data_IF_053434285764
#
_entry.id   IF_053434285764
#
_cell.length_a   1.000
_cell.length_b   1.000
_cell.length_c   1.000
_cell.angle_alpha   90.00
_cell.angle_beta   90.00
_cell.angle_gamma   90.00
#
_symmetry.space_group_name_H-M   'P 1'
#
loop_
_entity.id
_entity.type
_entity.pdbx_description
1 polymer ?
#
# COMPACT_ATOMS: atom_id res chain seq x y z
N UNK A 1 -44.04 2.49 -20.53
CA UNK A 1 -42.43 1.66 -20.68
C UNK A 1 -41.83 2.26 -19.51
N UNK A 2 -41.76 0.96 -18.88
CA UNK A 2 -41.24 1.58 -17.10
C UNK A 2 -39.83 1.30 -16.94
N UNK A 3 -38.92 2.66 -17.12
CA UNK A 3 -37.02 2.44 -16.86
C UNK A 3 -37.18 1.88 -15.31
N UNK A 4 -36.74 0.67 -14.93
CA UNK A 4 -36.15 0.28 -14.09
C UNK A 4 -34.34 0.68 -13.33
N UNK A 5 -34.65 2.11 -12.83
CA UNK A 5 -33.14 2.18 -12.17
C UNK A 5 -33.01 0.89 -11.22
N UNK A 6 -31.58 0.77 -11.73
CA UNK A 6 -30.62 -0.12 -11.10
C UNK A 6 -30.62 0.59 -9.79
N UNK A 7 -30.72 0.11 -8.47
CA UNK A 7 -29.84 0.72 -7.01
C UNK A 7 -28.51 0.15 -7.35
N UNK A 8 -27.48 0.70 -7.40
CA UNK A 8 -26.08 0.18 -7.39
C UNK A 8 -26.39 0.51 -5.11
N UNK A 9 -26.53 -1.10 -4.41
CA UNK A 9 -26.36 -0.64 -3.25
C UNK A 9 -25.08 -1.70 -3.17
N UNK A 10 -24.17 -1.51 -3.49
CA UNK A 10 -22.82 -2.78 -3.01
C UNK A 10 -22.12 -1.91 -2.07
N UNK A 11 -21.87 -1.48 -0.60
CA UNK A 11 -21.50 -1.36 0.36
C UNK A 11 -20.36 -2.32 0.38
N UNK A 12 -19.54 -1.62 0.47
CA UNK A 12 -18.10 -2.76 0.90
C UNK A 12 -18.25 -3.41 2.32
N UNK A 13 -18.90 -4.17 2.48
CA UNK A 13 -19.25 -4.95 3.56
C UNK A 13 -17.74 -5.69 3.25
N UNK A 14 -16.71 -5.55 4.04
CA UNK A 14 -15.43 -6.49 4.48
C UNK A 14 -15.83 -7.88 4.71
N UNK A 15 -15.92 -8.68 3.53
CA UNK A 15 -15.92 -9.73 3.78
C UNK A 15 -15.34 -10.59 4.77
N UNK A 16 -15.99 -11.05 5.82
CA UNK A 16 -15.65 -11.78 7.25
C UNK A 16 -14.56 -12.60 6.41
N UNK A 17 -13.63 -13.16 6.46
CA UNK A 17 -13.08 -14.46 5.69
C UNK A 17 -12.66 -15.86 6.56
N UNK A 18 -13.04 -16.86 6.22
CA UNK A 18 -13.35 -17.71 7.08
C UNK A 18 -12.03 -18.42 7.18
N UNK A 19 -11.51 -18.41 8.44
CA UNK A 19 -10.15 -18.81 8.95
C UNK A 19 -10.01 -20.56 7.65
N UNK A 20 -10.38 -20.87 7.55
CA UNK A 20 -10.17 -22.35 6.41
C UNK A 20 -9.61 -21.61 5.36
N UNK A 21 -10.35 -20.52 4.53
CA UNK A 21 -10.25 -19.72 3.18
C UNK A 21 -9.42 -19.29 3.49
N UNK A 22 -8.32 -18.61 4.83
CA UNK A 22 -7.45 -17.96 5.00
C UNK A 22 -6.21 -18.61 4.91
N UNK A 23 -6.78 -19.73 5.65
CA UNK A 23 -5.56 -21.06 6.09
C UNK A 23 -5.23 -21.79 4.38
N UNK A 24 -5.84 -21.54 4.15
CA UNK A 24 -6.07 -22.43 2.36
C UNK A 24 -5.29 -22.04 1.45
N UNK A 25 -5.02 -20.31 1.22
CA UNK A 25 -4.87 -19.30 0.84
C UNK A 25 -3.42 -19.86 0.47
N UNK A 26 -2.99 -19.39 -0.72
CA UNK A 26 -1.44 -19.40 -1.71
C UNK A 26 -1.55 -18.05 -2.67
N UNK A 27 -0.14 -17.73 -2.38
CA UNK A 27 0.38 -16.58 -2.89
C UNK A 27 0.99 -17.10 -4.11
N UNK A 28 1.40 -18.75 -4.44
CA UNK A 28 2.29 -19.15 -5.68
C UNK A 28 1.48 -18.98 -7.05
N UNK A 29 0.01 -19.48 -6.96
CA UNK A 29 -0.67 -18.35 -7.94
C UNK A 29 -0.40 -17.18 -8.53
N UNK A 30 -0.01 -16.44 -8.10
CA UNK A 30 -0.36 -14.57 -8.39
C UNK A 30 1.40 -14.45 -8.30
N UNK A 31 1.92 -15.02 -7.63
CA UNK A 31 3.82 -15.08 -7.83
C UNK A 31 4.16 -15.61 -9.48
N UNK A 32 3.45 -17.08 -9.95
CA UNK A 32 3.19 -17.22 -11.36
C UNK A 32 2.73 -16.33 -12.67
N UNK A 33 1.91 -15.78 -11.91
CA UNK A 33 1.46 -14.78 -12.93
C UNK A 33 2.34 -13.63 -13.13
N UNK A 34 3.20 -12.78 -11.99
CA UNK A 34 3.69 -12.15 -12.34
C UNK A 34 4.91 -12.54 -12.81
N UNK A 35 5.51 -13.69 -13.10
CA UNK A 35 6.45 -14.15 -13.92
C UNK A 35 6.11 -14.15 -15.42
N UNK A 36 5.04 -14.17 -15.27
CA UNK A 36 4.60 -14.19 -17.02
C UNK A 36 4.00 -12.67 -16.99
N UNK A 37 3.08 -11.82 -16.60
CA UNK A 37 2.66 -10.94 -17.27
C UNK A 37 3.67 -9.69 -16.77
N UNK A 38 4.28 -9.34 -15.15
CA UNK A 38 4.88 -8.48 -15.16
C UNK A 38 6.17 -8.80 -14.44
N UNK A 39 7.04 -9.34 -15.57
CA UNK A 39 8.86 -10.14 -15.04
C UNK A 39 9.54 -9.19 -14.27
N UNK A 40 9.44 -7.64 -14.38
CA UNK A 40 9.83 -7.04 -13.53
C UNK A 40 9.92 -6.92 -11.60
N UNK A 41 8.92 -7.46 -11.76
CA UNK A 41 8.26 -7.25 -10.16
C UNK A 41 8.51 -9.04 -9.78
N UNK A 42 8.27 -9.74 -10.79
CA UNK A 42 8.80 -10.64 -10.71
C UNK A 42 10.04 -11.13 -9.83
N UNK A 43 11.07 -10.43 -10.79
CA UNK A 43 12.34 -10.86 -10.82
C UNK A 43 12.74 -9.91 -8.93
N UNK A 44 12.30 -8.99 -8.90
CA UNK A 44 12.53 -8.74 -7.28
C UNK A 44 11.74 -9.47 -6.05
N UNK A 45 11.02 -9.74 -6.45
CA UNK A 45 9.86 -10.69 -5.28
C UNK A 45 10.72 -11.84 -5.00
N UNK A 46 11.40 -12.83 -6.12
CA UNK A 46 12.21 -13.85 -6.05
C UNK A 46 13.74 -13.55 -4.92
N UNK A 47 13.87 -12.18 -4.60
CA UNK A 47 15.00 -12.22 -3.58
C UNK A 47 14.44 -11.65 -2.05
N UNK A 48 13.08 -11.97 -2.38
CA UNK A 48 12.47 -11.54 -1.04
C UNK A 48 11.21 -12.66 0.06
N UNK A 49 12.41 -13.08 1.03
CA UNK A 49 11.15 -14.28 2.00
C UNK A 49 9.85 -13.95 2.35
N UNK A 50 8.97 -14.38 1.69
CA UNK A 50 7.47 -14.40 1.87
C UNK A 50 6.91 -14.69 3.25
N UNK A 51 6.79 -13.84 4.66
CA UNK A 51 6.38 -14.59 5.81
C UNK A 51 5.12 -14.55 5.57
N UNK A 52 4.51 -15.50 6.22
CA UNK A 52 3.12 -15.64 6.49
C UNK A 52 2.38 -15.15 8.01
N UNK A 53 1.95 -14.17 8.07
CA UNK A 53 1.93 -14.17 9.68
C UNK A 53 0.06 -12.98 9.92
N UNK A 54 0.17 -13.28 10.97
CA UNK A 54 -1.76 -12.89 11.33
C UNK A 54 -1.09 -11.66 12.77
N UNK A 55 0.09 -11.40 12.81
CA UNK A 55 0.82 -10.09 13.64
C UNK A 55 0.27 -9.11 13.27
N UNK A 56 0.16 -9.12 11.44
CA UNK A 56 0.17 -7.50 10.92
C UNK A 56 -1.39 -7.77 10.44
N UNK A 57 -1.93 -6.16 10.60
CA UNK A 57 -3.22 -6.33 9.81
C UNK A 57 -3.35 -6.77 7.95
N UNK A 58 -2.16 -6.28 7.37
CA UNK A 58 -2.24 -6.53 5.62
C UNK A 58 -1.00 -7.03 5.18
N UNK A 59 0.10 -6.52 4.75
CA UNK A 59 1.21 -7.20 4.08
C UNK A 59 2.09 -5.78 4.34
N UNK A 60 3.54 -5.84 4.00
CA UNK A 60 4.50 -5.16 4.30
C UNK A 60 5.84 -5.71 4.12
N UNK A 61 6.70 -4.96 3.64
CA UNK A 61 8.29 -5.34 3.33
C UNK A 61 8.96 -4.75 4.52
N UNK A 62 9.72 -5.48 4.89
CA UNK A 62 11.00 -4.69 6.00
C UNK A 62 12.12 -5.89 5.93
N UNK A 63 13.54 -4.85 6.14
CA UNK A 63 15.02 -5.19 6.21
C UNK A 63 15.18 -6.12 7.50
N UNK A 64 15.27 -7.14 7.61
CA UNK A 64 15.16 -7.50 8.80
C UNK A 64 16.60 -8.71 8.74
N UNK A 65 17.53 -8.62 9.77
CA UNK A 65 18.87 -9.78 9.79
C UNK A 65 19.46 -10.34 8.58
N UNK A 66 19.50 -8.72 8.02
CA UNK A 66 20.87 -8.02 6.50
C UNK A 66 19.98 -8.80 5.58
N UNK A 67 18.37 -9.27 5.47
CA UNK A 67 17.42 -9.87 4.49
C UNK A 67 16.25 -9.13 4.16
N UNK A 68 15.63 -9.29 3.40
CA UNK A 68 14.43 -8.67 2.49
C UNK A 68 13.38 -9.71 2.90
N UNK A 69 12.37 -9.27 4.01
CA UNK A 69 10.69 -10.01 3.93
C UNK A 69 9.80 -9.23 3.55
N UNK A 70 9.16 -9.98 3.05
CA UNK A 70 7.36 -9.41 3.11
C UNK A 70 6.84 -10.17 3.88
N UNK A 71 6.34 -9.98 5.08
CA UNK A 71 5.20 -10.58 5.77
C UNK A 71 3.47 -9.83 5.06
N UNK A 72 2.67 -11.01 5.19
CA UNK A 72 1.61 -10.83 5.01
C UNK A 72 0.72 -11.39 5.55
N UNK A 73 -0.70 -10.74 5.58
CA UNK A 73 -1.71 -11.45 6.56
C UNK A 73 -2.51 -12.28 5.62
N UNK A 74 -3.24 -13.81 6.31
CA UNK A 74 -3.57 -14.37 5.23
C UNK A 74 -5.48 -14.28 4.95
N UNK A 75 -5.87 -13.57 5.81
CA UNK A 75 -7.14 -12.97 6.35
C UNK A 75 -7.38 -11.48 4.99
N UNK A 76 -6.50 -10.94 5.33
CA UNK A 76 -6.66 -9.88 4.53
C UNK A 76 -6.28 -10.17 3.11
N UNK A 77 -5.26 -10.73 2.63
CA UNK A 77 -4.97 -11.00 1.19
C UNK A 77 -6.00 -11.86 0.77
N UNK A 78 -6.25 -13.02 0.95
CA UNK A 78 -7.62 -14.10 0.61
C UNK A 78 -8.97 -13.33 1.02
N UNK A 79 -9.25 -11.71 1.33
CA UNK A 79 -10.48 -10.94 0.82
C UNK A 79 -9.92 -10.28 -0.34
N UNK A 80 -8.72 -10.36 -0.87
CA UNK A 80 -8.97 -9.09 -2.09
C UNK A 80 -9.10 -9.96 -3.28
N UNK A 81 -9.79 -9.49 -4.18
CA UNK A 81 -9.84 -9.95 -5.53
C UNK A 81 -8.37 -10.25 -6.45
N UNK A 82 -8.73 -11.24 -7.09
CA UNK A 82 -7.42 -11.69 -7.53
C UNK A 82 -6.16 -10.64 -8.60
N UNK A 83 -6.65 -9.40 -9.01
CA UNK A 83 -5.96 -8.23 -9.38
C UNK A 83 -5.48 -7.39 -8.54
N UNK A 84 -6.32 -7.02 -7.28
CA UNK A 84 -5.86 -6.54 -6.19
C UNK A 84 -4.34 -7.12 -5.48
N UNK A 85 -4.69 -8.50 -4.87
CA UNK A 85 -3.24 -9.18 -4.61
C UNK A 85 -2.11 -8.97 -5.71
N UNK A 86 -2.40 -8.82 -7.60
CA UNK A 86 -1.26 -8.21 -8.19
C UNK A 86 -0.95 -7.24 -7.71
N UNK A 87 -1.74 -6.39 -7.22
CA UNK A 87 -1.40 -4.91 -7.08
C UNK A 87 -0.65 -4.75 -5.61
N UNK A 88 -1.06 -5.45 -4.53
CA UNK A 88 -0.47 -5.38 -3.38
C UNK A 88 0.92 -5.83 -4.00
N UNK A 89 1.38 -7.01 -4.86
CA UNK A 89 2.23 -7.37 -4.30
C UNK A 89 3.46 -6.41 -5.65
N UNK A 90 2.68 -5.70 -6.56
CA UNK A 90 3.60 -4.44 -7.10
C UNK A 90 4.16 -3.94 -6.24
N UNK A 91 3.18 -3.11 -5.31
CA UNK A 91 2.99 -1.58 -4.22
C UNK A 91 4.58 -2.55 -3.07
N UNK A 92 4.32 -3.75 -2.83
CA UNK A 92 5.89 -4.27 -2.03
C UNK A 92 7.01 -3.92 -2.89
N UNK A 93 6.82 -4.85 -4.12
CA UNK A 93 7.91 -3.89 -4.85
C UNK A 93 8.41 -2.94 -5.08
N UNK A 94 7.55 -2.05 -5.15
CA UNK A 94 8.05 -0.39 -5.52
C UNK A 94 8.64 0.42 -4.15
N UNK A 95 8.13 -0.39 -3.21
CA UNK A 95 8.92 0.05 -1.99
C UNK A 95 10.07 -0.05 -2.00
N UNK A 96 10.29 -1.35 -2.39
CA UNK A 96 11.66 -1.62 -2.67
C UNK A 96 12.22 -1.20 -3.37
N UNK A 97 12.36 -0.96 -4.83
CA UNK A 97 12.52 -0.36 -5.79
C UNK A 97 12.81 1.47 -5.27
N UNK A 98 12.14 2.12 -4.97
CA UNK A 98 12.14 3.33 -4.78
C UNK A 98 12.83 3.65 -3.48
N UNK A 99 13.40 2.24 -2.46
CA UNK A 99 14.49 2.27 -1.16
C UNK A 99 13.71 3.11 -0.30
N UNK A 100 12.19 3.25 -0.02
CA UNK A 100 11.50 3.65 1.01
C UNK A 100 11.99 2.81 2.25
N UNK A 101 12.38 1.64 2.42
CA UNK A 101 12.55 0.53 3.36
C UNK A 101 14.36 1.30 3.69
N UNK A 102 14.74 1.93 3.16
CA UNK A 102 16.54 1.99 3.17
C UNK A 102 16.95 3.62 3.56
N UNK A 103 16.76 4.53 2.22
CA UNK A 103 17.68 5.25 2.01
C UNK A 103 16.87 6.90 1.88
N UNK A 104 15.67 6.56 1.77
CA UNK A 104 14.59 7.49 1.00
C UNK A 104 13.41 8.03 2.46
N UNK A 105 14.13 7.35 3.91
CA UNK A 105 13.05 7.47 4.77
C UNK A 105 12.79 8.95 5.70
N UNK A 106 11.80 9.37 5.83
CA UNK A 106 11.44 10.79 6.40
C UNK A 106 10.73 10.50 7.97
N UNK A 107 10.56 11.88 8.52
CA UNK A 107 10.23 11.98 9.77
C UNK A 107 8.74 12.89 9.71
N UNK A 108 7.70 12.65 10.16
CA UNK A 108 7.21 11.60 10.76
C UNK A 108 6.78 10.69 10.36
N UNK A 109 7.29 8.95 10.22
CA UNK A 109 6.81 8.07 9.99
C UNK A 109 5.59 7.99 9.52
N UNK A 110 4.21 8.42 10.15
CA UNK A 110 3.17 8.24 9.91
C UNK A 110 3.05 9.25 8.67
N UNK A 111 3.33 10.25 8.40
CA UNK A 111 3.66 11.03 7.18
C UNK A 111 3.83 10.54 5.72
N UNK A 112 5.32 9.59 5.87
CA UNK A 112 6.26 8.94 5.57
C UNK A 112 4.90 8.17 4.38
N UNK A 113 4.82 7.25 5.16
CA UNK A 113 3.85 6.27 4.74
C UNK A 113 2.59 6.85 3.78
N UNK A 114 2.08 7.37 4.17
CA UNK A 114 0.82 8.39 3.27
C UNK A 114 1.78 8.60 1.89
N UNK A 115 2.75 9.25 2.25
CA UNK A 115 3.55 10.41 1.21
C UNK A 115 4.23 8.68 0.34
N UNK A 116 4.61 7.99 0.68
CA UNK A 116 5.36 6.81 0.09
C UNK A 116 3.58 5.90 -1.50
N UNK A 117 2.85 5.81 -0.11
CA UNK A 117 2.00 4.93 -0.48
C UNK A 117 1.35 6.15 -2.08
N UNK A 118 0.95 7.24 -1.93
CA UNK A 118 0.86 8.05 -3.16
C UNK A 118 1.51 8.14 -3.89
N UNK A 119 2.84 8.27 -4.01
CA UNK A 119 3.44 7.93 -5.02
C UNK A 119 3.43 6.71 -5.71
N UNK A 120 3.52 5.23 -5.16
CA UNK A 120 3.97 4.24 -5.29
C UNK A 120 2.14 3.97 -6.09
N UNK A 121 1.17 4.18 -5.66
CA UNK A 121 -0.48 4.58 -5.99
C UNK A 121 -0.67 5.09 -7.23
N UNK A 122 0.56 5.87 -7.58
CA UNK A 122 0.18 6.45 -8.99
C UNK A 122 0.58 5.79 -10.08
N UNK A 123 1.21 4.33 -9.69
CA UNK A 123 1.72 3.75 -11.18
C UNK A 123 1.17 2.33 -10.79
N UNK A 124 0.16 2.23 -10.01
CA UNK A 124 -0.79 1.03 -10.11
C UNK A 124 -2.18 1.46 -11.03
N UNK A 125 -2.45 0.45 -11.41
CA UNK A 125 -4.30 0.28 -12.54
C UNK A 125 -4.88 0.46 -11.33
N UNK A 126 -5.47 1.52 -11.25
CA UNK A 126 -6.91 1.03 -9.74
C UNK A 126 -7.36 0.52 -10.21
N UNK A 127 -7.85 -0.73 -10.87
CA UNK A 127 -8.26 -1.59 -11.01
C UNK A 127 -7.45 -3.40 -10.02
N UNK A 128 -6.30 -2.38 -10.21
CA UNK A 128 -4.97 -3.71 -9.04
C UNK A 128 -5.44 -3.10 -7.63
N UNK A 129 -5.18 -2.09 -7.62
CA UNK A 129 -5.17 -1.03 -6.04
C UNK A 129 -6.80 -1.59 -5.32
N UNK A 130 -6.14 -2.32 -4.13
CA UNK A 130 -7.10 -2.51 -2.89
C UNK A 130 -7.93 -1.15 -2.90
N UNK A 131 -9.47 -1.85 -2.78
CA UNK A 131 -10.50 -0.20 -2.21
C UNK A 131 -9.51 0.30 -0.32
N UNK A 132 -9.43 1.04 -1.12
CA UNK A 132 -9.43 2.38 0.47
C UNK A 132 -7.98 2.45 0.13
N UNK A 133 -7.26 1.92 -0.41
CA UNK A 133 -5.90 2.64 -1.25
C UNK A 133 -5.53 4.29 -1.52
N UNK A 134 -4.54 4.58 -1.12
CA UNK A 134 -4.25 6.43 -1.45
C UNK A 134 -3.85 6.60 -2.55
N UNK A 135 -4.93 7.32 -3.56
CA UNK A 135 -4.28 7.78 -4.73
C UNK A 135 -5.01 9.45 -4.77
N UNK A 136 -3.67 9.65 -5.30
CA UNK A 136 -3.42 11.39 -5.73
C UNK A 136 -4.50 11.75 -6.44
N UNK A 137 -5.04 12.22 -6.69
CA UNK A 137 -6.82 13.00 -6.99
C UNK A 137 -7.72 12.23 -7.32
N UNK A 138 -8.01 11.58 -6.16
CA UNK A 138 -9.72 10.93 -5.89
C UNK A 138 -9.29 10.81 -4.45
N UNK A 139 -10.65 11.46 -4.06
CA UNK A 139 -11.43 11.69 -2.80
C UNK A 139 -11.62 10.12 -2.56
N UNK A 140 -11.44 10.04 -0.98
CA UNK A 140 -12.18 8.73 -0.24
C UNK A 140 -13.57 8.75 -0.17
N UNK A 141 -13.77 7.45 0.02
CA UNK A 141 -15.24 7.25 -0.35
C UNK A 141 -15.92 7.38 0.84
N UNK A 142 -17.45 7.85 0.37
CA UNK A 142 -18.33 8.60 0.83
C UNK A 142 -18.46 8.12 2.66
N UNK A 143 -18.99 8.68 3.56
CA UNK A 143 -18.88 7.97 4.72
C UNK A 143 -20.54 7.82 4.73
N UNK A 144 -21.00 6.59 5.40
CA UNK A 144 -22.86 6.26 5.55
C UNK A 144 -22.66 7.09 6.95
N UNK A 145 -24.85 7.73 6.82
CA UNK A 145 -24.63 7.66 8.42
C UNK A 145 -24.24 7.27 9.56
N UNK A 146 -24.51 5.83 9.10
CA UNK A 146 -23.69 5.24 10.49
C UNK A 146 -22.47 5.24 10.80
N UNK A 147 -21.56 5.60 9.37
CA UNK A 147 -20.10 5.79 9.63
C UNK A 147 -19.99 6.73 10.80
N UNK A 148 -20.46 8.01 10.24
CA UNK A 148 -20.24 9.56 10.82
C UNK A 148 -20.87 9.60 11.83
N UNK A 149 -21.59 8.64 12.38
CA UNK A 149 -22.31 8.60 14.12
C UNK A 149 -21.53 7.81 14.99
N UNK A 150 -20.54 6.67 14.28
CA UNK A 150 -19.65 5.64 15.31
C UNK A 150 -18.40 6.39 15.38
N UNK A 151 -18.17 7.21 13.91
CA UNK A 151 -16.88 8.61 14.08
C UNK A 151 -17.01 9.55 15.08
N UNK A 152 -17.90 10.19 15.35
CA UNK A 152 -18.17 11.19 16.18
C UNK A 152 -17.42 12.50 14.98
N UNK A 153 -18.15 13.94 15.38
CA UNK A 153 -17.82 15.11 14.56
C UNK A 153 -16.48 15.74 14.32
N UNK A 154 -15.77 15.24 15.43
CA UNK A 154 -14.30 15.69 14.83
C UNK A 154 -13.60 14.24 13.71
N UNK A 155 -13.80 13.67 13.91
CA UNK A 155 -13.04 12.62 13.06
C UNK A 155 -13.74 12.40 12.07
N UNK A 156 -14.80 12.58 11.74
CA UNK A 156 -15.57 13.07 10.12
C UNK A 156 -14.79 14.17 9.35
N UNK A 157 -14.57 15.18 10.04
CA UNK A 157 -14.02 15.99 9.56
C UNK A 157 -12.41 16.13 9.55
N UNK A 158 -11.89 15.55 10.68
CA UNK A 158 -10.41 14.92 9.68
C UNK A 158 -10.35 14.38 8.78
N UNK A 159 -11.32 13.26 8.56
CA UNK A 159 -11.34 12.44 7.17
C UNK A 159 -11.89 13.27 6.26
N UNK A 160 -12.90 13.91 5.94
CA UNK A 160 -13.56 14.82 5.05
C UNK A 160 -11.91 15.53 4.85
N UNK A 161 -11.39 16.40 5.20
CA UNK A 161 -10.47 17.45 5.16
C UNK A 161 -8.94 16.75 5.08
N UNK A 162 -8.59 15.61 5.06
CA UNK A 162 -7.79 14.72 4.27
C UNK A 162 -7.76 14.33 3.04
N UNK A 163 -9.16 13.71 3.26
CA UNK A 163 -9.85 13.82 1.80
C UNK A 163 -9.67 14.74 0.57
N UNK A 164 -9.99 15.40 1.11
CA UNK A 164 -10.11 16.98 0.03
C UNK A 164 -8.45 17.01 -0.43
N UNK A 165 -7.58 16.95 0.63
CA UNK A 165 -5.92 16.99 0.47
C UNK A 165 -5.48 16.48 -0.62
N UNK A 166 -5.93 15.37 -0.48
CA UNK A 166 -5.24 13.96 -1.19
C UNK A 166 -6.23 14.24 -3.13
N UNK A 167 -7.32 14.39 -2.91
CA UNK A 167 -7.67 14.71 -4.14
C UNK A 167 -7.71 15.85 -4.87
N UNK A 168 -7.13 16.64 -4.32
CA UNK A 168 -6.19 17.86 -4.89
C UNK A 168 -4.94 17.53 -5.30
N UNK A 169 -4.33 16.76 -5.16
CA UNK A 169 -3.00 16.24 -5.23
C UNK A 169 -2.72 15.72 -6.51
N UNK A 170 -1.77 16.46 -7.84
CA UNK A 170 -1.23 15.56 -9.03
C UNK A 170 -0.40 14.17 -8.82
N UNK A 171 -0.87 13.30 -9.28
CA UNK A 171 -0.47 11.77 -9.59
C UNK A 171 1.23 12.13 -10.14
N UNK A 172 1.53 10.83 -9.87
CA UNK A 172 3.35 10.32 -10.06
C UNK A 172 3.71 11.52 -10.05
N UNK A 173 3.86 11.98 -8.87
CA UNK A 173 4.80 12.85 -7.83
C UNK A 173 6.38 11.65 -7.20
N UNK A 174 6.86 12.30 -6.85
CA UNK A 174 7.68 11.76 -5.78
C UNK A 174 7.38 11.79 -4.28
N UNK A 175 7.82 10.73 -3.41
CA UNK A 175 7.40 10.80 -1.79
C UNK A 175 7.56 11.88 -0.90
N UNK A 176 9.22 12.23 -1.50
CA UNK A 176 9.47 13.71 -0.65
C UNK A 176 8.69 14.58 -1.25
N UNK A 177 7.84 15.08 -2.48
CA UNK A 177 7.04 15.94 -2.81
C UNK A 177 5.59 15.67 -2.25
N UNK A 178 5.21 14.95 -2.32
CA UNK A 178 3.83 14.63 -0.96
C UNK A 178 4.19 14.81 0.00
N UNK A 179 5.33 14.11 0.65
CA UNK A 179 5.44 14.18 1.86
C UNK A 179 5.74 16.09 2.07
N UNK A 180 6.31 16.71 1.61
CA UNK A 180 6.41 17.86 1.81
C UNK A 180 4.76 18.59 1.70
N UNK A 181 4.28 18.43 1.21
CA UNK A 181 2.71 18.94 0.81
C UNK A 181 2.05 18.44 2.13
N UNK A 182 1.93 17.10 2.60
CA UNK A 182 1.24 17.03 3.48
C UNK A 182 2.23 17.79 5.25
N UNK A 183 3.10 18.08 4.84
CA UNK A 183 3.88 18.60 5.94
C UNK A 183 3.99 20.17 5.71
N UNK A 184 3.38 21.02 4.64
CA UNK A 184 3.31 22.51 4.71
C UNK A 184 1.68 22.47 5.13
N UNK A 185 1.03 21.56 5.37
CA UNK A 185 -0.25 22.41 5.75
C UNK A 185 -0.36 21.28 7.69
N UNK A 186 -0.34 22.12 8.44
CA UNK A 186 0.06 21.69 9.71
C UNK A 186 -1.69 20.80 10.38
N UNK A 187 -2.46 21.26 10.18
CA UNK A 187 -4.20 20.74 10.24
C UNK A 187 -4.25 19.92 9.45
N UNK A 188 -3.60 19.36 8.37
CA UNK A 188 -3.88 18.25 7.60
C UNK A 188 -2.31 16.97 8.22
N UNK A 189 -1.42 17.49 8.57
CA UNK A 189 -0.72 17.15 9.44
C UNK A 189 -1.11 16.55 10.76
N UNK A 190 -1.60 17.19 11.92
CA UNK A 190 -2.26 16.70 12.92
C UNK A 190 -3.49 16.07 12.41
N UNK A 191 -4.27 15.89 11.67
CA UNK A 191 -5.21 15.18 11.52
C UNK A 191 -5.27 13.28 11.06
N UNK A 192 -3.61 13.38 10.60
CA UNK A 192 -3.37 12.09 10.13
C UNK A 192 -2.54 11.80 11.02
N UNK A 193 -2.16 12.50 11.64
CA UNK A 193 -0.93 11.86 13.10
C UNK A 193 -2.10 11.66 14.32
N UNK A 194 -3.36 12.47 14.33
CA UNK A 194 -4.69 11.94 15.26
C UNK A 194 -5.42 10.83 15.26
N UNK A 195 -5.90 10.69 13.56
CA UNK A 195 -6.03 9.37 12.53
C UNK A 195 -5.35 7.88 13.77
N UNK A 196 -3.78 8.22 13.23
CA UNK A 196 -3.13 6.84 13.55
C UNK A 196 -3.26 6.75 14.90
N UNK A 197 -2.96 7.57 16.13
CA UNK A 197 -3.40 7.58 17.24
C UNK A 197 -4.81 7.08 17.71
N UNK A 198 -6.00 7.44 16.78
CA UNK A 198 -6.95 6.90 17.51
C UNK A 198 -7.46 5.07 17.29
N UNK A 199 -6.81 4.42 17.44
CA UNK A 199 -6.66 2.79 17.27
C UNK A 199 -7.81 2.42 16.11
N UNK A 200 -8.43 3.54 15.29
CA UNK A 200 -9.32 2.88 13.97
C UNK A 200 -8.99 2.14 13.24
N UNK A 201 -7.93 1.84 12.72
CA UNK A 201 -6.78 1.09 11.66
C UNK A 201 -7.29 -0.55 12.16
N UNK A 202 -6.97 -1.16 11.01
CA UNK A 202 -7.29 -2.52 10.72
C UNK A 202 -6.95 -3.36 12.13
N UNK A 203 -7.31 -4.03 13.28
CA UNK A 203 -6.82 -4.30 14.37
C UNK A 203 -6.89 -3.41 15.51
N UNK A 204 -7.34 -2.23 15.68
CA UNK A 204 -7.48 -1.08 16.59
C UNK A 204 -8.90 -1.15 17.45
N UNK A 205 -9.03 -1.01 17.92
CA UNK A 205 -10.62 -0.62 19.15
C UNK A 205 -11.04 0.38 18.49
N UNK A 206 -10.64 1.25 17.61
CA UNK A 206 -11.70 2.46 17.37
C UNK A 206 -13.29 1.89 17.16
N UNK A 207 -14.21 2.35 17.17
CA UNK A 207 -15.77 2.31 16.53
C UNK A 207 -15.26 3.11 15.01
N UNK A 208 -15.86 2.22 14.01
CA UNK A 208 -16.22 3.58 12.47
C UNK A 208 -15.05 2.71 12.08
N UNK A 209 -15.78 3.11 10.19
CA UNK A 209 -14.64 3.11 9.16
C UNK A 209 -13.14 4.23 9.85
N UNK A 210 -12.01 3.08 9.43
CA UNK A 210 -11.12 4.13 9.76
C UNK A 210 -10.23 5.09 8.24
N UNK A 211 -9.48 6.22 8.56
CA UNK A 211 -9.42 7.12 7.08
C UNK A 211 -8.27 5.58 6.14
N UNK A 212 -8.62 5.93 5.08
CA UNK A 212 -7.71 5.11 4.36
C UNK A 212 -6.08 5.35 4.54
N UNK A 213 -5.47 4.63 4.67
CA UNK A 213 -4.57 4.56 5.45
C UNK A 213 -3.38 3.73 4.38
N UNK A 214 -2.14 3.73 4.87
CA UNK A 214 -1.16 3.46 4.68
C UNK A 214 -1.38 1.97 4.74
N UNK A 215 -1.22 1.26 3.45
CA UNK A 215 -1.82 -0.09 2.74
C UNK A 215 -1.01 -0.88 3.55
N UNK A 216 -0.04 -0.37 4.19
CA UNK A 216 1.21 -1.26 4.40
C UNK A 216 1.30 -0.72 5.94
N UNK A 217 1.92 -2.05 7.09
CA UNK A 217 2.16 -1.98 8.57
C UNK A 217 3.92 -1.90 8.38
N UNK A 218 4.03 -0.36 8.29
CA UNK A 218 6.41 -0.08 7.96
C UNK A 218 6.58 0.33 9.31
N UNK A 219 6.00 -0.83 10.75
CA UNK A 219 6.50 -0.72 11.72
C UNK A 219 7.58 -1.74 11.71
N UNK A 220 8.64 -1.42 12.48
CA UNK A 220 10.30 -2.06 12.01
C UNK A 220 10.93 -1.63 11.06
N UNK A 221 10.84 -0.76 10.76
CA UNK A 221 11.94 -0.22 9.78
C UNK A 221 13.34 0.41 10.08
N UNK A 222 13.04 1.19 11.51
CA UNK A 222 14.09 1.60 12.18
C UNK A 222 15.00 0.05 13.08
N UNK A 223 14.45 -0.57 13.25
CA UNK A 223 15.70 -1.87 14.09
C UNK A 223 16.97 -2.36 13.47
N UNK A 224 17.47 -1.21 12.08
CA UNK A 224 18.45 -2.08 11.24
C UNK A 224 19.18 -1.07 11.72
N UNK A 225 20.63 -1.73 12.12
CA UNK A 225 22.02 -1.46 12.42
C UNK A 225 22.25 -0.49 11.19
N UNK A 226 23.25 0.41 11.01
CA UNK A 226 24.04 1.25 9.26
C UNK A 226 24.14 -0.06 8.65
N UNK A 227 25.11 -1.23 9.20
CA UNK A 227 25.68 -2.11 8.51
C UNK A 227 24.57 -3.05 7.64
N UNK A 228 23.54 -3.25 8.58
CA UNK A 228 22.67 -4.38 8.35
C UNK A 228 22.11 -2.80 7.49
N UNK A 229 21.75 -1.88 7.00
CA UNK A 229 20.84 -1.30 5.99
C UNK A 229 21.42 -0.89 4.93
N UNK A 230 22.87 -0.63 5.07
CA UNK A 230 23.90 -0.56 3.86
C UNK A 230 23.62 -2.30 2.78
N UNK A 231 24.00 -3.04 3.66
CA UNK A 231 23.66 -4.66 3.12
C UNK A 231 22.64 -4.97 2.49
N UNK A 232 21.63 -4.77 2.88
CA UNK A 232 20.25 -4.69 2.77
C UNK A 232 19.84 -3.80 1.08
N UNK A 233 20.27 -2.40 1.59
CA UNK A 233 20.56 -1.70 0.10
C UNK A 233 21.14 -2.27 -1.07
N UNK A 234 22.07 -3.01 -0.58
CA UNK A 234 23.24 -3.49 -1.96
C UNK A 234 21.92 -5.03 -2.65
N UNK A 235 21.92 -5.24 -1.66
CA UNK A 235 20.64 -6.67 -2.35
C UNK A 235 19.19 -5.87 -3.05
N UNK A 236 18.87 -4.81 -1.93
CA UNK A 236 17.68 -4.40 -3.18
C UNK A 236 18.11 -3.78 -4.64
N UNK A 237 19.07 -2.93 -5.16
CA UNK A 237 19.61 -2.52 -5.99
C UNK A 237 20.34 -3.33 -6.52
N UNK A 238 20.63 -4.67 -6.15
CA UNK A 238 21.22 -5.69 -6.93
C UNK A 238 20.33 -6.26 -7.76
N UNK A 239 18.83 -6.60 -6.87
CA UNK A 239 17.80 -7.34 -7.34
C UNK A 239 17.00 -6.47 -8.73
N UNK A 240 16.85 -5.13 -8.13
CA UNK A 240 16.47 -3.87 -9.33
C UNK A 240 17.45 -3.87 -10.66
N UNK A 241 18.81 -3.91 -10.82
CA UNK A 241 19.34 -3.85 -11.43
C UNK A 241 19.31 -5.11 -12.36
N UNK A 242 19.11 -6.57 -11.41
CA UNK A 242 19.06 -7.61 -12.31
C UNK A 242 17.25 -7.67 -12.81
N UNK A 243 16.93 -7.07 -12.31
CA UNK A 243 15.52 -7.27 -13.56
C UNK A 243 15.17 -6.33 -14.57
N UNK A 244 15.91 -5.04 -14.07
CA UNK A 244 16.04 -4.34 -15.43
C UNK A 244 16.60 -4.92 -16.09
N UNK A 245 18.11 -5.58 -16.43
CA UNK A 245 18.72 -6.15 -17.37
C UNK A 245 17.98 -7.10 -18.13
N UNK A 246 17.21 -7.91 -17.35
CA UNK A 246 16.55 -9.52 -17.97
C UNK A 246 15.46 -9.24 -18.62
N UNK A 247 14.04 -7.90 -18.10
CA UNK A 247 13.81 -7.22 -18.76
C UNK A 247 14.13 -6.32 -20.01
N UNK A 248 15.47 -5.86 -20.14
CA UNK A 248 15.83 -5.42 -21.43
C UNK A 248 16.12 -6.29 -22.70
N UNK A 249 16.81 -7.76 -22.03
CA UNK A 249 17.50 -8.76 -22.86
C UNK A 249 15.95 -9.26 -23.47
N UNK A 250 14.85 -9.55 -22.84
CA UNK A 250 13.65 -10.08 -23.12
C UNK A 250 12.85 -9.42 -23.67
N UNK A 251 12.99 -8.09 -23.67
CA UNK A 251 11.99 -6.77 -24.72
C UNK A 251 10.65 -6.91 -23.62
N UNK A 252 10.41 -7.76 -22.44
CA UNK A 252 9.70 -7.68 -21.85
C UNK A 252 9.54 -6.90 -20.84
N UNK A 253 8.17 -5.63 -20.79
CA UNK A 253 8.38 -4.80 -19.28
C UNK A 253 7.52 -4.92 -18.09
N UNK A 254 6.23 -5.25 -18.72
CA UNK A 254 4.55 -5.73 -17.90
C UNK A 254 4.56 -3.84 -18.10
N UNK A 255 3.74 -3.89 -17.03
CA UNK A 255 3.01 -2.48 -17.05
C UNK A 255 4.29 -1.80 -16.57
N UNK A 256 5.37 -1.68 -16.14
CA UNK A 256 6.33 -0.78 -15.38
C UNK A 256 6.97 0.27 -16.99
N UNK A 257 6.99 -0.35 -18.16
CA UNK A 257 7.95 0.26 -19.26
C UNK A 257 7.38 1.67 -19.20
N UNK A 258 5.67 1.94 -19.14
CA UNK A 258 5.47 3.30 -18.91
C UNK A 258 6.31 3.84 -18.15
N UNK A 259 6.49 3.61 -16.74
CA UNK A 259 7.20 4.33 -15.62
C UNK A 259 8.77 4.23 -15.22
N UNK A 260 9.29 3.88 -15.99
CA UNK A 260 11.25 3.82 -16.32
C UNK A 260 11.45 4.11 -17.46
N UNK A 261 10.60 5.04 -18.32
CA UNK A 261 10.91 6.17 -19.11
C UNK A 261 11.10 7.15 -19.09
N UNK A 262 11.70 7.70 -17.99
CA UNK A 262 11.58 8.84 -17.23
C UNK A 262 13.16 9.16 -16.62
#
# INVERSE_FOLDING_TARGET
MSTTKGTATDIATTVEVDDKVAKAFRLDPYLINLMTQEPFFARILRTVDKVRSNMIPTAGVLAKEGDIKMWWNPKFVAGLQPSEVIGLLKHECFHLAFEHTTTRRMDPHIIHNYATDLAINSHIPEKELPKGGLVPGVAFDELTPADETKMGPEAVARYNKVSAKIASMPACKSSEWYFAELMDDNEIKEAIQQEANSGRGEGGEGEGPAMPGAMDDHEGWDELSDEERELVKGKIRQAVADAVSDCDKSGRWGTIGSAVSY
#
